data_IF_222610654940
#
_entry.id   IF_222610654940
#
_cell.length_a   1.000
_cell.length_b   1.000
_cell.length_c   1.000
_cell.angle_alpha   90.00
_cell.angle_beta   90.00
_cell.angle_gamma   90.00
#
_symmetry.space_group_name_H-M   'P 1'
#
loop_
_entity.id
_entity.type
_entity.pdbx_description
1 polymer ?
#
# COMPACT_ATOMS: atom_id res chain seq x y z
N UNK A 1 -4.90 -4.44 -6.09
CA UNK A 1 -5.70 -4.30 -5.35
C UNK A 1 -6.80 -2.71 -5.33
N UNK A 2 -8.14 -2.71 -4.41
CA UNK A 2 -8.14 -0.56 -4.12
C UNK A 2 -8.98 -0.76 -5.56
N UNK A 3 -9.46 0.61 -5.83
CA UNK A 3 -10.24 1.09 -6.69
C UNK A 3 -9.84 1.04 -8.18
N UNK A 4 -8.41 0.79 -8.66
CA UNK A 4 -7.76 -0.26 -9.78
C UNK A 4 -8.72 -1.56 -10.54
N UNK A 5 -9.12 -2.17 -9.59
CA UNK A 5 -9.92 -3.42 -10.38
C UNK A 5 -11.38 -2.47 -10.79
N UNK A 6 -11.89 -1.11 -10.58
CA UNK A 6 -13.03 -1.01 -11.23
C UNK A 6 -12.44 -0.09 -13.09
N UNK A 7 -11.30 -0.41 -13.18
CA UNK A 7 -11.14 0.14 -14.80
C UNK A 7 -10.88 -1.31 -15.43
N UNK A 8 -11.76 -1.26 -16.65
CA UNK A 8 -11.53 -1.84 -17.96
C UNK A 8 -10.28 -2.00 -18.35
N UNK A 9 -9.94 -0.69 -18.47
CA UNK A 9 -8.56 -0.93 -19.16
C UNK A 9 -7.33 -1.39 -18.33
N UNK A 10 -7.20 -1.65 -16.70
CA UNK A 10 -6.70 -2.07 -16.52
C UNK A 10 -6.72 -3.90 -16.31
N UNK A 11 -8.50 -4.06 -16.39
CA UNK A 11 -8.61 -5.91 -16.87
C UNK A 11 -7.60 -6.01 -18.14
N UNK A 12 -8.14 -5.15 -19.21
CA UNK A 12 -7.65 -5.62 -20.44
C UNK A 12 -6.05 -5.44 -20.62
N UNK A 13 -5.28 -4.78 -19.72
CA UNK A 13 -4.09 -4.83 -19.62
C UNK A 13 -3.53 -6.00 -18.83
N UNK A 14 -4.09 -7.10 -17.92
CA UNK A 14 -3.82 -7.85 -17.30
C UNK A 14 -3.25 -6.81 -15.79
N UNK A 15 -3.16 -5.63 -15.59
CA UNK A 15 -2.61 -5.08 -14.14
C UNK A 15 -4.03 -5.42 -13.26
N UNK A 16 -5.46 -6.08 -13.74
CA UNK A 16 -6.10 -6.50 -12.61
C UNK A 16 -6.74 -7.80 -13.15
N UNK A 17 -7.44 -8.99 -12.74
CA UNK A 17 -7.39 -9.91 -12.49
C UNK A 17 -9.13 -9.96 -12.90
N UNK A 18 -9.89 -9.25 -12.58
CA UNK A 18 -11.46 -8.79 -11.99
C UNK A 18 -12.14 -7.65 -13.55
N UNK A 19 -13.39 -8.68 -14.08
CA UNK A 19 -13.83 -7.71 -15.04
C UNK A 19 -14.98 -7.06 -14.19
N UNK A 20 -14.33 -5.60 -14.60
CA UNK A 20 -15.58 -4.32 -13.98
C UNK A 20 -16.55 -4.34 -14.29
N UNK A 21 -16.82 -4.89 -15.76
CA UNK A 21 -18.15 -5.07 -16.27
C UNK A 21 -19.25 -5.97 -16.53
N UNK A 22 -18.20 -7.31 -15.90
CA UNK A 22 -19.51 -8.03 -15.35
C UNK A 22 -19.52 -7.98 -14.19
N UNK A 23 -18.83 -7.49 -12.81
CA UNK A 23 -19.26 -6.84 -11.88
C UNK A 23 -19.90 -5.62 -11.01
N UNK A 24 -20.08 -5.17 -12.17
CA UNK A 24 -21.04 -3.56 -12.70
C UNK A 24 -20.21 -3.08 -11.25
N UNK A 25 -18.72 -2.90 -11.31
CA UNK A 25 -18.06 -1.92 -10.45
C UNK A 25 -17.72 0.18 -11.38
N UNK A 26 -17.91 0.72 -10.51
CA UNK A 26 -17.89 2.29 -10.98
C UNK A 26 -16.57 3.02 -11.10
N UNK A 27 -16.14 2.97 -12.54
CA UNK A 27 -14.92 3.50 -13.11
C UNK A 27 -14.56 4.88 -11.82
N UNK A 28 -15.65 5.38 -11.85
CA UNK A 28 -15.15 7.36 -11.24
C UNK A 28 -14.99 6.46 -9.95
N UNK A 29 -14.78 5.95 -9.13
CA UNK A 29 -13.88 5.65 -8.22
C UNK A 29 -12.55 5.51 -8.03
N UNK A 30 -12.21 5.17 -9.52
CA UNK A 30 -10.62 4.78 -9.95
C UNK A 30 -9.99 6.11 -10.18
N UNK A 31 -10.69 6.31 -11.53
CA UNK A 31 -10.22 8.27 -12.01
C UNK A 31 -11.51 8.78 -12.22
N UNK A 32 -11.10 10.37 -11.73
CA UNK A 32 -13.02 11.21 -11.64
C UNK A 32 -12.10 12.26 -12.38
N UNK A 33 -13.33 13.23 -13.08
CA UNK A 33 -12.84 14.14 -13.51
C UNK A 33 -12.66 15.73 -12.66
N UNK A 34 -13.68 15.15 -11.84
CA UNK A 34 -14.40 16.34 -10.32
C UNK A 34 -13.01 15.99 -9.44
N UNK A 35 -12.55 14.83 -8.98
CA UNK A 35 -11.64 14.96 -8.06
C UNK A 35 -10.24 15.32 -8.90
N UNK A 36 -9.83 15.70 -9.92
CA UNK A 36 -8.74 16.18 -10.53
C UNK A 36 -7.21 15.32 -9.94
N UNK A 37 -7.32 14.17 -9.24
CA UNK A 37 -6.03 13.46 -8.52
C UNK A 37 -5.36 12.91 -9.53
N UNK A 38 -4.26 12.62 -9.71
CA UNK A 38 -3.44 11.17 -9.96
C UNK A 38 -4.70 9.71 -9.88
N UNK A 39 -4.27 9.01 -10.73
CA UNK A 39 -4.96 8.10 -9.71
C UNK A 39 -4.12 6.76 -9.07
N UNK A 40 -4.29 5.71 -8.49
CA UNK A 40 -3.30 5.36 -7.69
C UNK A 40 -3.54 3.72 -7.99
N UNK A 41 -2.44 2.88 -8.16
CA UNK A 41 -2.57 1.26 -8.33
C UNK A 41 -1.66 0.86 -7.28
N UNK A 42 -2.25 -0.05 -6.47
CA UNK A 42 -1.59 -0.91 -5.64
C UNK A 42 -1.79 -2.24 -6.23
N UNK A 43 -0.03 -2.86 -6.45
CA UNK A 43 0.05 -4.17 -6.76
C UNK A 43 0.36 -5.17 -5.79
N UNK A 44 -0.32 -6.47 -5.56
CA UNK A 44 -0.36 -7.25 -4.40
C UNK A 44 0.48 -8.39 -4.95
N UNK A 45 1.98 -8.33 -4.52
CA UNK A 45 3.05 -9.32 -4.99
C UNK A 45 2.91 -10.48 -3.51
N UNK A 46 3.65 -11.72 -4.35
CA UNK A 46 3.63 -12.77 -3.81
C UNK A 46 5.47 -11.94 -2.30
N UNK A 47 5.33 -12.42 -1.40
CA UNK A 47 6.50 -12.10 -0.33
C UNK A 47 7.03 -12.50 -0.29
N UNK A 48 7.90 -13.27 -0.92
CA UNK A 48 8.97 -13.80 -1.13
C UNK A 48 9.74 -13.58 -2.37
N UNK A 49 9.06 -13.12 -3.21
CA UNK A 49 9.69 -12.30 -4.68
C UNK A 49 9.48 -10.88 -4.88
N UNK A 50 8.69 -10.13 -3.73
CA UNK A 50 8.65 -9.06 -3.28
C UNK A 50 9.92 -8.02 -3.83
N UNK A 51 10.55 -8.63 -3.09
CA UNK A 51 12.68 -7.86 -3.75
C UNK A 51 12.77 -7.96 -4.99
N UNK A 52 12.50 -8.90 -6.23
CA UNK A 52 12.90 -8.94 -7.68
C UNK A 52 11.98 -7.80 -8.09
N UNK A 53 10.56 -7.88 -7.59
CA UNK A 53 9.69 -6.39 -8.11
C UNK A 53 10.85 -4.64 -8.05
N UNK A 54 11.21 -5.13 -6.56
CA UNK A 54 11.80 -3.77 -5.92
C UNK A 54 12.96 -3.52 -7.19
N UNK A 55 13.97 -4.40 -7.32
CA UNK A 55 15.10 -4.42 -7.97
C UNK A 55 14.99 -4.12 -9.18
N UNK A 56 13.75 -4.77 -10.09
CA UNK A 56 13.43 -4.66 -11.42
C UNK A 56 13.21 -2.79 -11.88
N UNK A 57 12.28 -2.35 -10.66
CA UNK A 57 11.92 -1.03 -10.75
C UNK A 57 13.41 0.02 -10.46
N UNK A 58 13.98 -0.68 -9.45
CA UNK A 58 15.60 0.31 -9.43
C UNK A 58 16.38 0.27 -11.19
N UNK A 59 16.39 -1.25 -11.51
CA UNK A 59 16.98 -1.66 -12.05
C UNK A 59 16.95 -0.67 -13.68
N UNK A 60 15.35 -0.43 -13.97
CA UNK A 60 14.88 0.12 -14.86
C UNK A 60 14.30 1.65 -14.46
N UNK A 61 14.23 2.32 -13.80
CA UNK A 61 14.80 3.51 -13.40
C UNK A 61 15.47 4.35 -12.69
N UNK A 62 16.54 3.07 -12.03
CA UNK A 62 18.18 4.23 -11.80
C UNK A 62 17.24 4.06 -10.10
N UNK A 63 18.96 4.40 -9.53
CA UNK A 63 18.62 4.67 -8.07
C UNK A 63 18.44 6.01 -7.61
N UNK A 64 19.01 6.74 -8.49
CA UNK A 64 18.57 8.46 -8.18
C UNK A 64 17.58 8.44 -8.57
N UNK A 65 16.17 8.47 -9.28
CA UNK A 65 15.30 8.24 -9.64
C UNK A 65 13.98 7.50 -8.79
N UNK A 66 14.69 6.44 -8.10
CA UNK A 66 13.56 5.40 -7.03
C UNK A 66 14.49 5.28 -5.84
N UNK A 67 13.58 5.24 -4.98
CA UNK A 67 13.06 5.02 -3.45
C UNK A 67 12.36 4.56 -2.97
N UNK A 68 12.66 3.61 -1.63
CA UNK A 68 11.40 3.29 -0.92
C UNK A 68 10.91 4.19 -0.10
N UNK A 69 9.40 4.55 0.14
CA UNK A 69 8.94 5.86 1.08
C UNK A 69 9.65 5.23 2.12
N UNK A 70 9.60 6.11 3.33
CA UNK A 70 9.92 5.78 4.90
C UNK A 70 8.32 5.44 5.18
N UNK A 71 8.59 4.98 6.52
CA UNK A 71 7.78 5.04 7.63
C UNK A 71 7.91 5.75 8.91
N UNK A 72 7.44 6.75 9.23
CA UNK A 72 7.38 7.32 10.37
C UNK A 72 6.72 6.25 11.75
N UNK A 73 6.91 5.90 13.15
CA UNK A 73 6.37 5.34 13.85
C UNK A 73 6.34 6.20 14.79
N UNK A 74 4.84 6.18 15.07
CA UNK A 74 4.76 7.20 16.43
C UNK A 74 4.51 6.47 18.04
N UNK A 75 4.56 7.07 18.71
CA UNK A 75 4.31 6.74 19.98
C UNK A 75 2.71 6.33 20.50
N UNK A 76 1.99 5.37 20.38
CA UNK A 76 0.99 5.14 20.61
C UNK A 76 0.42 5.40 22.29
N UNK A 77 -0.36 5.63 23.17
CA UNK A 77 -0.60 5.38 23.80
C UNK A 77 -0.17 3.61 25.01
N UNK A 78 -0.62 2.86 24.43
CA UNK A 78 -0.10 1.14 24.64
C UNK A 78 1.54 1.21 25.15
N UNK A 79 2.05 1.84 23.63
CA UNK A 79 3.69 1.84 24.24
C UNK A 79 4.37 2.65 25.18
N UNK A 80 3.44 3.85 25.30
CA UNK A 80 3.93 4.33 26.10
C UNK A 80 3.78 4.44 27.57
N UNK A 81 2.39 3.63 28.30
CA UNK A 81 2.37 3.14 29.07
C UNK A 81 2.96 1.85 29.59
N UNK A 82 3.58 0.99 28.45
CA UNK A 82 3.93 -0.03 28.69
C UNK A 82 5.85 0.18 29.26
N UNK A 83 6.27 1.59 28.18
CA UNK A 83 7.76 1.86 28.84
C UNK A 83 7.92 2.42 29.64
N UNK A 84 7.10 3.35 30.07
CA UNK A 84 6.89 4.13 31.39
C UNK A 84 7.03 2.56 32.63
N UNK A 85 5.87 2.13 32.29
CA UNK A 85 5.65 0.85 33.13
C UNK A 85 7.39 0.12 33.71
N UNK A 86 7.81 -0.22 32.14
CA UNK A 86 8.85 -0.76 32.45
C UNK A 86 9.86 -0.45 33.53
N UNK A 87 9.73 1.23 33.37
CA UNK A 87 10.58 1.71 34.01
C UNK A 87 10.55 2.22 35.68
N UNK A 88 9.69 1.88 35.60
CA UNK A 88 8.41 1.76 37.34
C UNK A 88 8.73 0.63 37.92
N UNK A 89 9.21 -0.15 37.11
CA UNK A 89 8.99 -1.86 37.44
C UNK A 89 7.92 -2.83 37.95
N UNK A 90 6.87 -2.30 36.92
CA UNK A 90 5.66 -2.39 36.63
C UNK A 90 5.63 -3.90 35.91
N UNK A 91 5.21 -4.97 36.54
CA UNK A 91 4.90 -6.16 35.57
C UNK A 91 4.11 -6.04 34.54
N UNK A 92 4.64 -6.72 33.15
CA UNK A 92 4.52 -6.76 31.71
C UNK A 92 2.55 -6.93 31.61
N UNK A 93 2.51 -8.25 32.54
CA UNK A 93 1.25 -8.56 32.58
C UNK A 93 0.33 -8.09 33.57
N UNK A 94 0.50 -6.90 33.86
CA UNK A 94 -0.47 -6.07 35.10
C UNK A 94 -0.44 -4.45 33.89
N UNK A 95 0.17 -4.59 32.26
CA UNK A 95 -0.37 -3.65 31.19
C UNK A 95 -0.50 -3.38 30.11
#
# INVERSE_FOLDING_TARGET
RGSAANSAVCYCLGITAVDPVRMGLLFERFLSRERAEPPDIDLDIEHERREEVIQHVYEKYGRDHAAMVCNFIRYRARSAVRDVGKVLGVAETAL
#
